data_IF_546950194256
#
_entry.id   IF_546950194256
#
_cell.length_a   1.000
_cell.length_b   1.000
_cell.length_c   1.000
_cell.angle_alpha   90.00
_cell.angle_beta   90.00
_cell.angle_gamma   90.00
#
_symmetry.space_group_name_H-M   'P 1'
#
loop_
_entity.id
_entity.type
_entity.pdbx_description
1 polymer ?
#
# COMPACT_ATOMS: atom_id res chain seq x y z
N UNK A 1 -29.07 73.01 48.31
CA UNK A 1 -28.17 72.09 48.95
C UNK A 1 -27.67 71.17 47.94
N UNK A 2 -26.33 71.05 47.03
CA UNK A 2 -26.08 70.46 46.31
C UNK A 2 -25.49 68.92 46.66
N UNK A 3 -26.11 67.85 45.81
CA UNK A 3 -25.41 66.36 46.37
C UNK A 3 -25.18 65.63 45.19
N UNK A 4 -24.23 65.69 44.52
CA UNK A 4 -23.74 64.75 43.44
C UNK A 4 -23.62 63.64 43.78
N UNK A 5 -24.57 62.91 42.73
CA UNK A 5 -24.33 61.36 42.87
C UNK A 5 -23.43 60.70 41.63
N UNK A 6 -22.14 60.94 42.14
CA UNK A 6 -21.10 60.01 41.29
C UNK A 6 -21.36 58.56 40.36
N UNK A 7 -22.24 58.28 39.16
CA UNK A 7 -22.17 57.71 38.56
C UNK A 7 -20.44 56.83 38.17
N UNK A 8 -20.29 55.96 38.94
CA UNK A 8 -19.58 54.84 38.26
C UNK A 8 -19.83 53.68 37.75
N UNK A 9 -19.30 54.08 36.38
CA UNK A 9 -19.41 53.66 35.43
C UNK A 9 -18.54 52.35 35.48
N UNK A 10 -18.88 51.23 35.87
CA UNK A 10 -18.28 50.14 35.70
C UNK A 10 -17.67 49.30 34.30
N UNK A 11 -17.07 49.73 33.78
CA UNK A 11 -16.29 48.71 32.18
C UNK A 11 -15.97 47.59 32.89
N UNK A 12 -16.83 46.73 32.38
CA UNK A 12 -16.79 45.57 32.26
C UNK A 12 -15.96 44.94 31.18
N UNK A 13 -14.64 44.55 31.61
CA UNK A 13 -13.79 43.92 30.59
C UNK A 13 -14.29 42.85 30.17
N UNK A 14 -14.61 42.43 28.92
CA UNK A 14 -14.93 41.11 28.70
C UNK A 14 -13.78 40.59 27.88
N UNK A 15 -13.06 39.36 28.10
CA UNK A 15 -11.66 38.97 27.76
C UNK A 15 -12.14 37.90 27.02
N UNK A 16 -11.88 38.28 26.16
CA UNK A 16 -12.78 37.09 24.55
C UNK A 16 -11.48 36.13 25.10
N UNK A 17 -11.18 34.75 25.42
CA UNK A 17 -10.14 33.92 25.30
C UNK A 17 -10.84 33.46 23.80
N UNK A 18 -9.50 33.75 22.87
CA UNK A 18 -9.53 33.23 21.88
C UNK A 18 -8.92 31.53 22.19
N UNK A 19 -9.88 30.42 22.20
CA UNK A 19 -9.46 29.36 22.18
C UNK A 19 -8.68 29.19 20.81
N UNK A 20 -7.24 29.18 20.75
CA UNK A 20 -6.35 28.45 19.86
C UNK A 20 -6.38 26.85 19.86
N UNK A 21 -7.31 26.58 18.58
CA UNK A 21 -7.31 24.94 18.57
C UNK A 21 -5.71 24.53 17.72
N UNK A 22 -5.19 23.68 18.97
CA UNK A 22 -3.89 23.27 18.38
C UNK A 22 -4.20 23.01 17.17
N UNK A 23 -3.93 23.80 15.96
CA UNK A 23 -3.98 21.82 14.44
C UNK A 23 -3.20 20.64 14.74
N UNK A 24 -3.20 19.71 15.26
CA UNK A 24 -2.33 18.34 15.16
C UNK A 24 -2.12 18.33 14.25
N UNK A 25 -0.57 17.91 13.76
CA UNK A 25 -0.04 17.61 12.38
C UNK A 25 -0.41 16.22 11.71
N UNK A 26 -1.30 16.05 10.59
CA UNK A 26 -1.41 14.64 9.95
C UNK A 26 -0.60 13.88 10.13
N UNK A 27 -0.95 12.77 11.03
CA UNK A 27 -0.52 11.83 11.56
C UNK A 27 0.49 11.10 10.07
N UNK A 28 1.46 11.24 10.50
CA UNK A 28 1.90 10.85 8.89
C UNK A 28 1.85 9.41 8.79
N UNK A 29 1.17 8.70 7.87
CA UNK A 29 0.41 7.84 7.20
C UNK A 29 1.59 6.73 6.83
N UNK A 30 1.73 5.59 7.73
CA UNK A 30 2.84 4.82 7.44
C UNK A 30 3.02 4.68 5.87
N UNK A 31 4.16 4.39 5.38
CA UNK A 31 4.38 4.80 3.64
C UNK A 31 3.80 3.46 3.05
N UNK A 32 2.73 3.54 2.06
CA UNK A 32 2.26 2.76 1.72
C UNK A 32 3.92 1.59 1.16
N UNK A 33 3.00 -0.01 0.52
CA UNK A 33 3.61 -0.32 -0.49
C UNK A 33 4.21 0.18 -1.57
N UNK A 34 5.54 0.43 -1.96
CA UNK A 34 5.68 0.65 -3.16
C UNK A 34 5.11 -0.40 -3.91
N UNK A 35 5.57 0.04 -5.48
CA UNK A 35 4.86 -0.63 -6.68
C UNK A 35 5.60 -2.25 -6.78
N UNK A 36 6.85 -2.21 -6.50
CA UNK A 36 7.87 -3.25 -6.51
C UNK A 36 7.53 -4.05 -5.31
N UNK A 37 7.48 -4.13 -4.06
CA UNK A 37 7.20 -4.61 -2.94
C UNK A 37 6.07 -5.38 -3.13
N UNK A 38 4.82 -4.97 -4.00
CA UNK A 38 3.23 -5.82 -4.19
C UNK A 38 3.87 -6.27 -5.37
N UNK A 39 4.47 -6.28 -6.44
CA UNK A 39 4.69 -7.06 -7.58
C UNK A 39 6.17 -8.30 -7.10
N UNK A 40 6.39 -7.70 -6.49
CA UNK A 40 7.45 -8.76 -5.75
C UNK A 40 6.62 -9.87 -5.25
N UNK A 41 6.10 -9.15 -4.31
CA UNK A 41 5.18 -10.53 -3.05
C UNK A 41 4.22 -11.06 -3.86
N UNK A 42 3.47 -10.73 -4.61
CA UNK A 42 2.27 -10.87 -5.28
C UNK A 42 2.61 -12.43 -6.74
N UNK A 43 4.33 -12.03 -7.24
CA UNK A 43 4.90 -13.16 -8.16
C UNK A 43 4.95 -14.59 -7.08
N UNK A 44 5.83 -13.55 -5.81
CA UNK A 44 6.33 -14.53 -4.71
C UNK A 44 4.88 -15.61 -4.24
N UNK A 45 4.15 -14.81 -3.92
CA UNK A 45 2.87 -15.57 -3.68
C UNK A 45 2.09 -16.44 -4.92
N UNK A 46 1.96 -16.56 -5.88
CA UNK A 46 1.82 -16.80 -6.98
C UNK A 46 2.28 -18.32 -7.38
N UNK A 47 3.52 -18.20 -7.01
CA UNK A 47 5.04 -19.46 -7.35
C UNK A 47 5.11 -19.89 -6.08
N UNK A 48 4.33 -19.56 -4.89
CA UNK A 48 4.76 -20.29 -3.42
C UNK A 48 6.12 -19.79 -3.10
N UNK A 49 6.42 -19.14 -3.35
CA UNK A 49 8.05 -19.08 -3.12
C UNK A 49 8.51 -17.71 -1.92
N UNK A 50 9.44 -16.84 -1.40
CA UNK A 50 9.69 -16.10 -0.49
C UNK A 50 9.78 -14.86 -1.20
N UNK A 51 8.98 -13.79 -0.92
CA UNK A 51 9.25 -12.65 -1.91
C UNK A 51 11.41 -12.16 -1.80
N UNK A 52 11.83 -11.93 -0.93
CA UNK A 52 12.98 -11.85 -0.96
C UNK A 52 13.91 -12.52 -2.13
N UNK A 53 13.65 -13.74 -2.61
CA UNK A 53 14.05 -14.60 -3.66
C UNK A 53 14.00 -13.98 -5.00
N UNK A 54 12.98 -12.89 -5.26
CA UNK A 54 12.95 -12.41 -6.38
C UNK A 54 13.15 -10.65 -6.71
N UNK A 55 13.77 -10.83 -7.74
CA UNK A 55 14.49 -9.25 -7.85
C UNK A 55 13.94 -8.37 -8.88
N UNK A 56 14.10 -7.65 -8.46
CA UNK A 56 13.57 -6.29 -9.89
C UNK A 56 14.83 -6.15 -10.57
N UNK A 57 14.62 -6.05 -12.01
CA UNK A 57 15.88 -5.96 -13.30
C UNK A 57 15.53 -5.51 -13.87
N UNK A 58 14.40 -4.49 -13.96
CA UNK A 58 14.19 -3.29 -14.84
C UNK A 58 12.95 -3.00 -14.23
N UNK A 59 12.94 -1.52 -14.84
CA UNK A 59 11.70 -0.77 -14.78
C UNK A 59 11.39 0.06 -15.85
N UNK A 60 10.22 -0.20 -16.63
CA UNK A 60 9.96 0.80 -18.16
C UNK A 60 8.34 1.00 -17.97
N UNK A 61 8.32 2.09 -18.08
CA UNK A 61 7.25 2.83 -17.50
C UNK A 61 6.20 2.18 -16.56
N UNK A 62 5.18 2.09 -16.62
CA UNK A 62 4.46 0.98 -15.25
C UNK A 62 4.88 -0.41 -15.29
N UNK A 63 5.77 -1.19 -16.32
CA UNK A 63 6.01 -2.35 -16.19
C UNK A 63 7.52 -2.86 -15.34
N UNK A 64 7.44 -3.80 -14.64
CA UNK A 64 8.22 -4.27 -13.72
C UNK A 64 8.88 -5.53 -14.25
N UNK A 65 10.13 -6.03 -14.33
CA UNK A 65 10.52 -6.94 -14.90
C UNK A 65 11.36 -7.98 -13.69
N UNK A 66 10.75 -8.71 -13.33
CA UNK A 66 11.19 -9.77 -12.27
C UNK A 66 11.95 -10.80 -12.40
N UNK A 67 12.85 -11.09 -11.61
CA UNK A 67 13.54 -12.62 -12.14
C UNK A 67 14.10 -13.35 -10.54
N UNK A 68 13.35 -14.58 -10.68
CA UNK A 68 13.83 -15.44 -9.49
C UNK A 68 14.61 -16.82 -9.96
N UNK A 69 16.25 -16.76 -9.84
CA UNK A 69 16.88 -17.88 -9.88
C UNK A 69 16.45 -19.29 -8.77
N UNK A 70 16.30 -20.21 -9.67
CA UNK A 70 15.90 -21.83 -8.25
C UNK A 70 17.41 -22.02 -8.41
N UNK A 71 17.31 -22.44 -6.90
CA UNK A 71 18.75 -22.55 -6.49
C UNK A 71 18.80 -24.50 -6.87
N UNK A 72 18.62 -24.84 -7.21
CA UNK A 72 19.09 -26.65 -7.53
C UNK A 72 19.37 -26.02 -8.61
N UNK A 73 19.19 -25.84 -10.20
CA UNK A 73 19.85 -25.87 -11.37
C UNK A 73 19.85 -24.16 -12.03
N UNK A 74 20.13 -23.41 -11.24
CA UNK A 74 20.29 -21.49 -11.32
C UNK A 74 19.69 -21.24 -12.95
N UNK A 75 18.37 -21.84 -13.17
CA UNK A 75 17.95 -21.71 -13.72
C UNK A 75 16.39 -20.38 -13.53
N UNK A 76 16.80 -19.54 -14.46
CA UNK A 76 16.29 -18.13 -13.87
C UNK A 76 14.79 -17.81 -14.83
N UNK A 77 13.84 -17.75 -13.93
CA UNK A 77 12.56 -17.56 -14.19
C UNK A 77 12.59 -15.99 -14.25
N UNK A 78 11.72 -15.27 -15.40
CA UNK A 78 11.36 -13.99 -15.82
C UNK A 78 10.18 -13.76 -15.99
N UNK A 79 9.80 -12.61 -15.17
CA UNK A 79 8.60 -12.39 -15.00
C UNK A 79 8.59 -10.75 -15.52
N UNK A 80 6.72 -10.38 -15.98
CA UNK A 80 6.44 -9.30 -15.78
C UNK A 80 5.19 -8.59 -15.23
N UNK A 81 5.42 -7.97 -14.12
CA UNK A 81 4.56 -7.48 -13.38
C UNK A 81 3.84 -5.63 -13.57
N UNK A 82 2.72 -5.49 -13.43
CA UNK A 82 2.49 -4.33 -13.52
C UNK A 82 0.86 -4.32 -12.36
N UNK A 83 0.88 -3.13 -11.63
CA UNK A 83 -0.93 -2.46 -11.25
C UNK A 83 -1.62 -1.75 -11.83
N UNK A 84 -2.42 -2.63 -11.86
CA UNK A 84 -4.10 -1.63 -12.77
C UNK A 84 -4.85 -1.59 -11.12
N UNK A 85 -4.97 -0.40 -10.34
CA UNK A 85 -5.53 -0.44 -9.37
C UNK A 85 -4.95 -0.94 -8.25
N UNK A 86 -5.82 -1.90 -7.99
CA UNK A 86 -5.64 -2.88 -6.40
C UNK A 86 -5.48 -4.60 -7.27
N UNK A 87 -5.59 -4.37 -8.30
CA UNK A 87 -5.39 -5.42 -9.40
C UNK A 87 -4.10 -5.68 -9.81
N UNK A 88 -2.96 -6.96 -9.17
CA UNK A 88 -1.24 -7.01 -10.51
C UNK A 88 -2.23 -7.79 -11.54
N UNK A 89 -1.55 -7.52 -12.48
CA UNK A 89 -1.33 -8.10 -14.25
C UNK A 89 0.15 -8.11 -13.98
N UNK A 90 0.28 -9.64 -14.42
CA UNK A 90 1.63 -10.54 -14.46
C UNK A 90 1.53 -11.28 -15.55
N UNK A 91 2.91 -11.33 -16.52
CA UNK A 91 3.00 -12.29 -17.01
C UNK A 91 4.52 -13.29 -17.01
N UNK A 92 4.64 -14.72 -17.46
CA UNK A 92 5.78 -15.13 -17.70
C UNK A 92 6.55 -14.82 -18.97
N UNK A 93 8.02 -14.62 -18.96
CA UNK A 93 8.61 -14.21 -20.31
C UNK A 93 9.14 -15.50 -20.73
N UNK A 94 8.74 -15.80 -21.54
CA UNK A 94 8.22 -15.14 -23.07
C UNK A 94 6.96 -15.77 -22.74
N UNK A 95 5.54 -14.84 -22.84
CA UNK A 95 4.01 -15.17 -22.62
C UNK A 95 3.73 -14.20 -22.69
N UNK A 96 1.95 -14.54 -22.96
CA UNK A 96 1.16 -13.30 -22.84
C UNK A 96 1.06 -12.73 -21.20
N UNK A 97 0.19 -11.73 -21.26
CA UNK A 97 -0.60 -11.23 -19.64
C UNK A 97 -1.31 -11.97 -19.46
N UNK A 98 -1.81 -11.53 -17.82
CA UNK A 98 -2.89 -13.03 -17.54
C UNK A 98 -4.05 -12.10 -17.21
N UNK A 99 -4.18 -11.53 -18.28
CA UNK A 99 -5.71 -10.30 -18.50
C UNK A 99 -6.60 -11.15 -19.17
N UNK A 100 -6.85 -12.45 -19.19
CA UNK A 100 -8.30 -12.96 -19.78
C UNK A 100 -9.30 -13.53 -18.79
N UNK A 101 -10.49 -13.41 -19.10
CA UNK A 101 -11.40 -13.70 -18.13
C UNK A 101 -11.22 -15.19 -17.52
N UNK A 102 -10.57 -16.22 -17.87
CA UNK A 102 -10.42 -17.12 -17.61
C UNK A 102 -8.99 -17.37 -16.74
N UNK A 103 -8.42 -16.53 -16.43
CA UNK A 103 -7.45 -16.13 -15.78
C UNK A 103 -7.63 -16.09 -14.36
N UNK A 104 -6.48 -16.02 -13.92
CA UNK A 104 -7.10 -16.10 -12.24
C UNK A 104 -7.08 -14.72 -12.21
N UNK A 105 -7.52 -13.83 -10.97
CA UNK A 105 -7.37 -12.76 -10.70
C UNK A 105 -6.53 -12.33 -9.44
N UNK A 106 -5.94 -12.10 -9.70
CA UNK A 106 -4.70 -11.19 -8.41
C UNK A 106 -5.04 -9.98 -7.86
N UNK A 107 -5.24 -9.93 -6.55
CA UNK A 107 -5.39 -8.43 -6.12
C UNK A 107 -4.59 -8.37 -5.07
N UNK A 108 -4.02 -7.02 -4.10
CA UNK A 108 -4.08 -6.92 -3.24
C UNK A 108 -4.25 -5.86 -2.19
N UNK A 109 -4.29 -5.91 -1.19
CA UNK A 109 -4.80 -4.97 0.09
C UNK A 109 -3.63 -4.50 1.00
N UNK A 110 -3.51 -3.31 1.80
CA UNK A 110 -2.78 -3.09 2.48
C UNK A 110 -3.53 -2.87 4.00
N UNK A 111 -2.99 -3.78 4.73
CA UNK A 111 -3.92 -3.85 6.27
C UNK A 111 -3.17 -3.54 7.27
N UNK A 112 -3.32 -3.31 8.54
CA UNK A 112 -2.32 -3.17 9.84
C UNK A 112 -2.07 -1.89 9.42
N UNK A 113 -2.53 -0.18 8.97
CA UNK A 113 -1.60 0.94 8.71
C UNK A 113 -0.51 0.61 8.06
N UNK A 114 -0.69 -0.28 7.12
CA UNK A 114 0.63 -0.30 5.77
C UNK A 114 1.52 -1.51 6.61
N UNK A 115 1.13 -1.95 7.60
CA UNK A 115 2.41 -3.18 8.13
C UNK A 115 2.01 -4.63 7.26
N UNK A 116 1.11 -4.73 6.63
CA UNK A 116 0.72 -6.31 6.16
C UNK A 116 0.39 -5.72 5.16
N UNK A 117 0.53 -7.18 4.16
CA UNK A 117 0.25 -6.45 2.53
C UNK A 117 -0.34 -8.45 2.38
N UNK A 118 -2.04 -7.74 2.29
CA UNK A 118 -2.63 -9.55 1.66
C UNK A 118 -2.38 -9.40 0.30
N UNK A 119 -2.15 -10.77 -0.25
CA UNK A 119 -2.34 -11.02 -1.74
C UNK A 119 -3.68 -12.00 -1.59
N UNK A 120 -4.79 -11.62 -2.58
CA UNK A 120 -5.99 -12.27 -3.12
C UNK A 120 -5.60 -12.72 -3.91
N UNK A 121 -5.74 -14.62 -4.36
CA UNK A 121 -6.03 -15.09 -5.73
C UNK A 121 -7.17 -15.60 -5.99
N UNK A 122 -8.39 -14.98 -6.57
CA UNK A 122 -9.40 -15.52 -7.21
C UNK A 122 -9.55 -16.32 -8.27
N UNK A 123 -9.59 -17.86 -8.04
CA UNK A 123 -9.45 -18.68 -9.00
C UNK A 123 -10.17 -18.89 -10.20
N UNK A 124 -10.31 -19.25 -11.39
CA UNK A 124 -11.05 -19.61 -12.72
C UNK A 124 -12.21 -20.51 -12.06
N UNK A 125 -12.03 -21.38 -11.11
CA UNK A 125 -13.08 -22.29 -10.63
C UNK A 125 -14.21 -21.51 -9.77
N UNK A 126 -13.95 -20.72 -9.18
CA UNK A 126 -14.51 -20.01 -8.11
C UNK A 126 -14.35 -19.93 -6.76
N UNK A 127 -12.41 -20.58 -6.20
CA UNK A 127 -12.08 -20.76 -5.52
C UNK A 127 -11.40 -19.05 -5.19
N UNK A 128 -10.98 -18.73 -3.79
CA UNK A 128 -10.00 -18.22 -3.77
C UNK A 128 -8.99 -18.34 -2.69
N UNK A 129 -7.61 -18.26 -2.94
CA UNK A 129 -6.54 -18.40 -1.93
C UNK A 129 -5.88 -16.87 -1.43
N UNK A 130 -5.62 -16.55 0.10
CA UNK A 130 -5.32 -15.42 0.53
C UNK A 130 -4.21 -15.84 1.42
N UNK A 131 -2.95 -14.96 1.09
CA UNK A 131 -1.68 -14.77 1.58
C UNK A 131 -1.37 -13.50 2.49
N UNK A 132 -0.98 -13.66 3.90
CA UNK A 132 -0.50 -12.54 4.36
C UNK A 132 0.77 -12.39 4.37
N UNK A 133 1.31 -11.17 4.05
CA UNK A 133 2.83 -10.84 3.98
C UNK A 133 3.23 -9.98 5.73
N UNK A 134 4.21 -9.63 6.35
CA UNK A 134 4.48 -8.88 7.24
C UNK A 134 5.38 -8.09 6.40
N UNK A 135 5.72 -6.65 6.39
CA UNK A 135 6.80 -6.17 5.86
C UNK A 135 7.65 -5.98 6.02
N UNK A 136 8.37 -6.86 7.12
CA UNK A 136 9.55 -7.28 7.52
C UNK A 136 10.14 -8.24 6.48
N UNK A 137 9.24 -9.14 6.24
CA UNK A 137 8.86 -10.50 5.53
C UNK A 137 9.27 -10.15 3.43
N UNK A 138 9.14 -8.81 3.11
CA UNK A 138 8.83 -8.22 2.19
C UNK A 138 9.99 -7.32 1.37
N UNK A 139 10.14 -6.41 2.43
CA UNK A 139 11.38 -5.44 2.62
C UNK A 139 12.97 -5.97 3.35
#
# INVERSE_FOLDING_TARGET
MCNRSELLLGLLRLTIVTATLARMPPLLAAPAFNVEAICRTAIASIMGRDPKMTQITLATGDVLILTYTRPIDNFVWTYRCRLEGNHVLWAIEPGRWRDNPRDDKISFEVIDGGKQLLIIEAHSDGSTTKQLFDRDAIL
#
